data_IF_350810910573
#
_entry.id   IF_350810910573
#
_cell.length_a   1.000
_cell.length_b   1.000
_cell.length_c   1.000
_cell.angle_alpha   90.00
_cell.angle_beta   90.00
_cell.angle_gamma   90.00
#
_symmetry.space_group_name_H-M   'P 1'
#
loop_
_entity.id
_entity.type
_entity.pdbx_description
1 polymer ?
#
# COMPACT_ATOMS: atom_id res chain seq x y z
N UNK A 1 52.62 -20.99 6.87
CA UNK A 1 51.45 -20.28 7.95
C UNK A 1 50.96 -19.47 6.98
N UNK A 2 50.16 -19.64 6.24
CA UNK A 2 49.24 -18.54 5.80
C UNK A 2 48.30 -18.44 6.28
N UNK A 3 47.78 -16.89 6.09
CA UNK A 3 46.21 -16.35 6.57
C UNK A 3 45.00 -16.38 6.32
N UNK A 4 43.72 -16.88 6.76
CA UNK A 4 42.72 -17.09 5.80
C UNK A 4 42.20 -15.38 6.17
N UNK A 5 41.39 -15.90 4.81
CA UNK A 5 40.75 -14.43 4.42
C UNK A 5 39.63 -14.34 5.32
N UNK A 6 39.63 -12.94 6.04
CA UNK A 6 38.43 -12.25 6.68
C UNK A 6 37.16 -12.23 6.01
N UNK A 7 36.10 -13.01 6.05
CA UNK A 7 35.08 -12.77 5.35
C UNK A 7 34.20 -11.52 5.91
N UNK A 8 34.15 -10.78 4.81
CA UNK A 8 33.27 -9.46 4.96
C UNK A 8 31.58 -10.54 5.28
N UNK A 9 31.36 -10.05 6.48
CA UNK A 9 29.77 -10.20 6.93
C UNK A 9 28.61 -9.06 6.26
N UNK A 10 28.39 -9.52 4.85
CA UNK A 10 27.36 -9.04 4.25
C UNK A 10 26.13 -8.77 4.97
N UNK A 11 26.15 -7.57 5.85
CA UNK A 11 24.93 -7.09 6.01
C UNK A 11 23.80 -7.28 5.44
N UNK A 12 22.86 -8.14 4.76
CA UNK A 12 21.53 -8.13 4.57
C UNK A 12 20.99 -7.22 5.47
N UNK A 13 20.48 -6.40 4.84
CA UNK A 13 19.47 -5.47 5.57
C UNK A 13 17.92 -5.89 5.30
N UNK A 14 17.60 -6.72 6.28
CA UNK A 14 15.96 -7.36 6.47
C UNK A 14 15.57 -5.62 6.48
N UNK A 15 14.94 -5.09 5.87
CA UNK A 15 13.85 -3.80 5.73
C UNK A 15 13.47 -4.79 7.67
N UNK A 16 13.56 -4.47 8.33
CA UNK A 16 12.69 -5.28 9.46
C UNK A 16 11.20 -3.80 9.40
N UNK A 17 10.13 -5.14 8.94
CA UNK A 17 8.88 -4.59 8.69
C UNK A 17 8.95 -5.00 10.44
N UNK A 18 9.20 -4.22 11.95
CA UNK A 18 8.59 -5.04 12.90
C UNK A 18 7.46 -4.99 13.36
N UNK A 19 6.31 -5.01 11.99
CA UNK A 19 4.92 -5.77 12.79
C UNK A 19 5.93 -7.42 12.98
N UNK A 20 6.16 -7.03 14.48
CA UNK A 20 6.62 -8.40 15.49
C UNK A 20 5.08 -8.56 15.88
N UNK A 21 3.82 -8.99 15.44
CA UNK A 21 3.19 -10.48 15.82
C UNK A 21 3.95 -11.43 15.51
N UNK A 22 4.66 -12.49 15.66
CA UNK A 22 5.08 -13.58 15.62
C UNK A 22 3.65 -14.20 15.22
N UNK A 23 3.88 -13.91 13.45
CA UNK A 23 2.40 -15.16 13.16
C UNK A 23 3.46 -16.66 12.97
N UNK A 24 2.58 -16.99 14.02
CA UNK A 24 2.57 -18.74 13.99
C UNK A 24 2.31 -19.24 13.17
N UNK A 25 2.57 -19.04 11.82
CA UNK A 25 2.50 -19.64 10.29
C UNK A 25 3.13 -20.97 10.49
N UNK A 26 1.66 -21.89 10.66
CA UNK A 26 1.87 -23.93 10.66
C UNK A 26 2.92 -23.82 9.53
N UNK A 27 3.86 -24.16 9.64
CA UNK A 27 4.97 -25.33 8.76
C UNK A 27 3.98 -26.09 8.65
N UNK A 28 3.72 -26.52 6.92
CA UNK A 28 3.50 -27.97 6.00
C UNK A 28 4.30 -28.46 5.78
N UNK A 29 5.66 -28.14 5.64
CA UNK A 29 6.67 -28.71 5.08
C UNK A 29 7.73 -27.96 5.45
N UNK A 30 8.95 -28.49 5.56
CA UNK A 30 10.37 -27.65 6.08
C UNK A 30 10.04 -26.64 4.79
N UNK A 31 9.56 -25.85 3.61
CA UNK A 31 9.60 -24.83 2.71
C UNK A 31 8.40 -24.69 2.30
N UNK A 32 7.44 -24.96 3.31
CA UNK A 32 5.97 -23.98 2.87
C UNK A 32 5.39 -24.03 4.06
N UNK A 33 5.35 -22.73 4.47
CA UNK A 33 4.27 -22.20 5.68
C UNK A 33 2.64 -21.49 5.35
N UNK A 34 2.09 -22.00 6.15
CA UNK A 34 0.46 -21.32 5.63
C UNK A 34 0.52 -20.85 6.85
N UNK A 35 -0.55 -19.78 6.76
CA UNK A 35 -1.22 -19.28 8.11
C UNK A 35 -2.21 -17.94 7.48
N UNK A 36 -1.88 -17.16 8.25
CA UNK A 36 -3.36 -16.04 8.07
C UNK A 36 -3.61 -14.90 9.00
N UNK A 37 -4.75 -14.34 9.30
CA UNK A 37 -5.59 -13.77 9.90
C UNK A 37 -6.57 -13.61 10.49
N UNK A 38 -7.00 -13.31 11.50
CA UNK A 38 -8.28 -12.99 11.52
C UNK A 38 -8.34 -11.86 12.21
N UNK A 39 -9.44 -10.21 11.70
CA UNK A 39 -9.17 -9.56 11.88
C UNK A 39 -10.49 -8.99 12.50
N UNK A 40 -10.95 -7.96 13.47
CA UNK A 40 -11.84 -6.73 14.19
C UNK A 40 -11.06 -5.26 13.84
N UNK A 41 -12.52 -4.83 13.33
CA UNK A 41 -12.18 -2.97 13.57
C UNK A 41 -13.32 -2.26 14.30
N UNK A 42 -13.13 -1.48 14.59
CA UNK A 42 -13.41 -0.36 15.39
C UNK A 42 -13.41 1.17 15.24
N UNK A 43 -14.53 1.71 14.48
CA UNK A 43 -14.73 2.88 13.85
C UNK A 43 -15.39 3.86 14.39
N UNK A 44 -14.68 5.06 14.92
CA UNK A 44 -16.08 6.06 15.55
C UNK A 44 -15.74 7.53 14.92
N UNK A 45 -16.78 8.14 14.38
CA UNK A 45 -16.70 9.07 13.80
C UNK A 45 -17.84 9.69 14.10
N UNK A 46 -17.52 10.84 14.68
CA UNK A 46 -19.01 11.44 15.86
C UNK A 46 -19.33 12.57 14.58
N UNK A 47 -19.07 12.58 13.32
CA UNK A 47 -19.44 13.74 12.45
C UNK A 47 -20.96 12.92 12.06
N UNK A 48 -20.42 11.78 11.40
CA UNK A 48 -21.49 11.20 10.43
C UNK A 48 -22.01 9.88 11.53
N UNK A 49 -22.16 10.38 12.76
CA UNK A 49 -23.00 9.12 13.91
C UNK A 49 -22.65 7.68 13.62
N UNK A 50 -21.19 7.39 13.52
CA UNK A 50 -20.43 6.32 13.59
C UNK A 50 -20.22 5.32 14.85
N UNK A 51 -20.56 4.40 15.19
CA UNK A 51 -19.92 3.78 16.14
C UNK A 51 -20.27 1.85 15.75
N UNK A 52 -19.45 1.95 14.79
CA UNK A 52 -19.51 0.39 14.70
C UNK A 52 -18.13 0.01 15.07
N UNK A 53 -18.43 -1.56 15.84
CA UNK A 53 -17.77 -2.57 16.23
C UNK A 53 -17.78 -3.80 15.40
N UNK A 54 -16.59 -4.75 14.83
CA UNK A 54 -17.07 -6.14 14.40
C UNK A 54 -15.90 -6.16 13.72
N UNK A 55 -16.28 -7.69 12.50
CA UNK A 55 -15.57 -8.50 11.74
C UNK A 55 -14.78 -7.43 10.92
N UNK A 56 -13.49 -7.23 10.45
CA UNK A 56 -12.88 -6.82 9.00
C UNK A 56 -12.71 -7.39 8.18
N UNK A 57 -11.67 -8.64 8.77
CA UNK A 57 -11.15 -9.56 7.21
C UNK A 57 -10.54 -10.73 8.07
N UNK A 58 -11.10 -12.05 6.82
CA UNK A 58 -9.88 -13.04 7.20
C UNK A 58 -9.08 -12.93 5.77
N UNK A 59 -7.65 -13.41 6.58
CA UNK A 59 -6.68 -13.60 5.54
C UNK A 59 -6.05 -14.99 5.21
N UNK A 60 -6.02 -15.04 4.31
CA UNK A 60 -5.25 -16.84 4.23
C UNK A 60 -3.86 -16.13 3.16
N UNK A 61 -2.61 -16.96 4.05
CA UNK A 61 -1.42 -16.50 3.28
C UNK A 61 -0.74 -18.02 3.20
N UNK A 62 0.31 -18.27 2.02
CA UNK A 62 0.90 -19.44 1.81
C UNK A 62 2.48 -18.45 1.30
N UNK A 63 3.63 -18.90 1.83
CA UNK A 63 4.71 -18.96 1.94
C UNK A 63 5.88 -20.00 0.89
N UNK A 64 6.70 -20.16 0.45
CA UNK A 64 6.86 -20.83 -0.06
C UNK A 64 8.65 -20.46 0.24
N UNK A 65 9.19 -21.16 0.19
CA UNK A 65 10.93 -21.12 0.23
C UNK A 65 11.66 -22.20 0.31
N UNK A 66 12.32 -22.65 -0.72
CA UNK A 66 13.85 -23.41 -1.20
C UNK A 66 14.86 -22.63 -1.30
N UNK A 67 15.90 -23.63 -1.70
CA UNK A 67 17.30 -22.94 -1.92
C UNK A 67 17.32 -21.60 -3.37
N UNK A 68 16.44 -22.35 -4.42
CA UNK A 68 16.49 -21.59 -5.49
C UNK A 68 14.60 -20.82 -5.87
N UNK A 69 13.65 -21.69 -5.41
CA UNK A 69 12.40 -21.10 -5.78
C UNK A 69 11.57 -20.70 -4.36
N UNK A 70 11.12 -19.40 -4.48
CA UNK A 70 10.22 -18.63 -3.59
C UNK A 70 8.97 -18.55 -3.62
N UNK A 71 8.12 -18.35 -3.28
CA UNK A 71 6.76 -18.07 -3.69
C UNK A 71 5.79 -17.65 -2.54
N UNK A 72 5.14 -16.95 -2.68
CA UNK A 72 4.19 -16.38 -1.85
C UNK A 72 2.45 -15.91 -2.37
N UNK A 73 1.57 -17.08 -1.49
CA UNK A 73 0.29 -16.04 -1.87
C UNK A 73 -0.42 -15.58 -0.77
N UNK A 74 -1.48 -14.58 -0.79
CA UNK A 74 -2.16 -14.13 0.22
C UNK A 74 -3.83 -13.88 -0.72
N UNK A 75 -5.02 -14.32 0.23
CA UNK A 75 -6.12 -14.06 0.09
C UNK A 75 -6.71 -13.36 0.88
N UNK A 76 -7.69 -12.25 0.38
CA UNK A 76 -8.86 -11.36 1.53
C UNK A 76 -10.08 -11.44 1.45
N UNK A 77 -10.66 -12.24 2.66
CA UNK A 77 -12.07 -12.17 2.70
C UNK A 77 -12.87 -10.94 3.34
N UNK A 78 -13.95 -9.98 2.89
CA UNK A 78 -14.70 -9.24 3.77
C UNK A 78 -15.83 -9.10 3.31
N UNK A 79 -16.92 -8.63 4.24
CA UNK A 79 -18.46 -8.01 3.65
C UNK A 79 -19.26 -8.49 4.73
N UNK A 80 -20.26 -7.81 4.62
CA UNK A 80 -21.38 -8.05 5.81
C UNK A 80 -21.17 -7.17 6.62
N UNK A 81 -20.37 -6.74 7.58
CA UNK A 81 -19.65 -6.15 8.42
C UNK A 81 -19.81 -4.41 7.61
N UNK A 82 -19.46 -3.39 8.74
CA UNK A 82 -19.11 -1.88 8.70
C UNK A 82 -17.80 -1.65 8.19
N UNK A 83 -17.01 -1.68 6.87
CA UNK A 83 -18.08 -0.34 5.55
C UNK A 83 -18.53 -1.44 4.97
N UNK A 84 -18.68 -2.50 5.06
CA UNK A 84 -19.28 -3.67 3.70
C UNK A 84 -20.68 -3.71 3.93
N UNK A 85 -21.81 -3.05 4.89
CA UNK A 85 -22.76 -3.38 5.10
C UNK A 85 -24.13 -3.58 3.70
N UNK A 86 -23.54 -3.24 2.44
CA UNK A 86 -23.86 -3.36 1.26
C UNK A 86 -23.75 -5.22 0.74
N UNK A 87 -23.57 -5.59 1.90
CA UNK A 87 -23.19 -7.23 0.93
C UNK A 87 -23.87 -8.04 2.29
N UNK A 88 -24.14 -9.03 1.50
CA UNK A 88 -24.91 -9.58 2.67
C UNK A 88 -24.04 -10.93 3.51
N UNK A 89 -23.09 -11.39 3.21
CA UNK A 89 -21.99 -12.10 3.50
C UNK A 89 -20.62 -12.04 3.36
N UNK A 90 -19.87 -12.47 4.43
CA UNK A 90 -18.39 -12.71 4.63
C UNK A 90 -18.10 -13.40 3.34
N UNK A 91 -16.60 -12.75 2.44
CA UNK A 91 -16.32 -13.00 1.24
C UNK A 91 -16.88 -12.85 0.03
N UNK A 92 -18.33 -12.00 0.06
CA UNK A 92 -18.84 -11.49 -0.73
C UNK A 92 -18.05 -10.09 -1.58
N UNK A 93 -16.84 -9.63 -0.85
CA UNK A 93 -15.86 -9.37 -0.91
C UNK A 93 -14.61 -9.96 -1.17
N UNK A 94 -13.50 -10.20 -2.10
CA UNK A 94 -12.61 -11.01 -1.91
C UNK A 94 -12.06 -11.48 -3.12
N UNK A 95 -10.52 -11.29 -2.77
CA UNK A 95 -9.25 -10.85 -3.74
C UNK A 95 -8.46 -11.61 -3.27
N UNK A 96 -7.63 -11.75 -4.63
CA UNK A 96 -5.54 -12.14 -3.99
C UNK A 96 -4.95 -10.58 -4.14
N UNK A 97 -4.65 -10.38 -2.87
CA UNK A 97 -3.52 -9.43 -2.41
C UNK A 97 -2.34 -9.52 -3.48
N UNK A 98 -1.62 -10.72 -3.58
CA UNK A 98 -0.85 -11.17 -4.15
C UNK A 98 -0.29 -12.47 -4.54
N UNK A 99 -0.19 -12.54 -5.22
CA UNK A 99 -0.08 -14.44 -5.84
C UNK A 99 1.15 -14.29 -6.83
N UNK A 100 2.46 -15.18 -6.41
CA UNK A 100 3.68 -15.53 -7.31
C UNK A 100 4.26 -16.54 -6.86
N UNK A 101 5.45 -16.96 -7.99
CA UNK A 101 6.40 -17.43 -7.92
C UNK A 101 7.43 -16.89 -8.47
N UNK A 102 8.79 -17.29 -7.83
CA UNK A 102 9.99 -16.59 -7.77
C UNK A 102 11.43 -17.67 -7.59
N UNK A 103 12.54 -16.74 -8.57
CA UNK A 103 13.54 -17.90 -8.58
C UNK A 103 14.97 -16.76 -8.35
N UNK A 104 15.63 -17.21 -7.21
CA UNK A 104 16.82 -16.65 -6.85
C UNK A 104 18.14 -17.41 -7.55
N UNK A 105 18.50 -16.21 -8.69
CA UNK A 105 19.83 -17.30 -9.30
C UNK A 105 20.56 -16.95 -8.17
N UNK A 106 21.05 -16.53 -7.44
CA UNK A 106 21.96 -15.82 -6.12
C UNK A 106 21.68 -15.79 -5.23
N UNK A 107 22.49 -14.90 -3.75
CA UNK A 107 21.89 -14.55 -2.66
C UNK A 107 21.45 -12.60 -3.26
N UNK A 108 21.81 -12.20 -4.55
CA UNK A 108 21.28 -10.85 -4.44
C UNK A 108 20.75 -10.84 -5.42
N UNK A 109 20.12 -12.17 -6.56
CA UNK A 109 19.47 -11.47 -7.63
C UNK A 109 18.31 -12.91 -7.62
N UNK A 110 16.96 -12.29 -8.05
CA UNK A 110 15.97 -13.10 -7.96
C UNK A 110 14.90 -12.53 -9.22
N UNK A 111 14.45 -12.98 -9.73
CA UNK A 111 13.36 -12.68 -10.61
C UNK A 111 11.80 -13.38 -9.87
N UNK A 112 10.39 -12.55 -10.34
CA UNK A 112 9.35 -12.86 -9.64
C UNK A 112 8.48 -12.55 -10.45
N UNK A 113 7.23 -13.63 -10.93
CA UNK A 113 6.53 -13.59 -11.81
C UNK A 113 4.70 -13.72 -11.31
N UNK A 114 4.05 -13.18 -11.42
CA UNK A 114 2.81 -13.53 -11.37
C UNK A 114 2.12 -11.89 -10.80
N UNK A 115 0.96 -11.97 -10.10
CA UNK A 115 1.02 -10.83 -9.19
C UNK A 115 1.77 -10.53 -8.18
N UNK A 116 2.33 -9.64 -8.03
CA UNK A 116 3.44 -9.06 -7.12
C UNK A 116 3.11 -7.83 -6.63
N UNK A 117 3.97 -7.13 -6.02
CA UNK A 117 4.20 -5.34 -5.59
C UNK A 117 5.04 -4.76 -6.71
N UNK A 118 4.28 -3.99 -7.29
CA UNK A 118 4.97 -2.76 -8.31
C UNK A 118 6.14 -1.98 -7.32
N UNK A 119 7.26 -2.18 -7.61
CA UNK A 119 8.80 -1.37 -7.27
C UNK A 119 8.58 -0.03 -7.05
N UNK A 120 7.65 0.92 -6.64
CA UNK A 120 7.77 2.21 -6.69
C UNK A 120 7.87 2.92 -4.92
N UNK A 121 8.57 3.73 -5.28
CA UNK A 121 9.31 4.66 -3.73
C UNK A 121 9.22 3.75 -2.70
N UNK A 122 8.62 4.42 -1.49
CA UNK A 122 9.01 3.64 -0.29
C UNK A 122 8.64 2.16 -0.33
N UNK A 123 9.05 1.10 0.57
CA UNK A 123 8.41 -0.12 0.23
C UNK A 123 8.21 -0.72 1.84
N UNK A 124 7.58 -1.53 2.05
CA UNK A 124 6.58 -2.06 0.89
C UNK A 124 5.19 -0.40 1.21
N UNK A 125 5.56 -0.18 2.11
CA UNK A 125 4.15 1.15 2.64
C UNK A 125 4.91 2.67 2.34
N UNK A 126 4.39 3.75 2.59
CA UNK A 126 4.49 4.83 2.91
C UNK A 126 5.02 5.46 4.01
N UNK A 127 4.22 4.68 4.63
CA UNK A 127 4.27 5.01 6.81
C UNK A 127 4.32 3.91 7.43
N UNK A 128 4.28 4.51 8.85
CA UNK A 128 3.90 3.67 10.19
C UNK A 128 2.66 3.33 10.06
N UNK A 129 1.73 4.10 9.41
CA UNK A 129 0.53 3.88 9.37
C UNK A 129 -0.29 2.19 9.18
N UNK A 130 -1.59 2.25 9.80
CA UNK A 130 -2.01 1.05 9.32
C UNK A 130 -3.58 1.12 8.33
N UNK A 131 -3.64 2.31 8.49
CA UNK A 131 -4.64 2.98 7.79
C UNK A 131 -4.36 3.46 6.34
N UNK A 132 -2.99 3.27 5.89
CA UNK A 132 -2.23 3.86 5.02
C UNK A 132 -2.61 5.11 4.70
N UNK A 133 -1.37 5.66 3.14
CA UNK A 133 -1.51 6.72 3.17
C UNK A 133 -2.64 7.70 2.14
N UNK A 134 -2.40 8.86 1.60
CA UNK A 134 -3.24 9.22 0.63
C UNK A 134 -2.69 8.72 -1.08
N UNK A 135 -1.20 7.95 -0.85
CA UNK A 135 -0.65 6.97 -1.81
C UNK A 135 -1.12 5.88 -2.15
N UNK A 136 -1.80 5.05 -1.15
CA UNK A 136 -2.48 3.58 -1.65
C UNK A 136 -3.81 4.06 -2.47
N UNK A 137 -4.63 5.35 -2.05
CA UNK A 137 -5.47 5.55 -2.83
C UNK A 137 -5.71 6.38 -4.49
N UNK A 138 -4.53 6.76 -4.09
CA UNK A 138 -4.00 7.58 -5.84
C UNK A 138 -3.01 6.68 -6.53
N UNK A 139 -2.75 5.07 -5.84
CA UNK A 139 -2.41 4.40 -6.52
C UNK A 139 -0.99 4.26 -6.77
N UNK A 140 -0.46 4.74 -6.26
CA UNK A 140 1.31 4.60 -5.63
C UNK A 140 1.92 4.00 -4.56
N UNK A 141 0.80 3.79 -3.42
CA UNK A 141 0.99 2.65 -2.36
C UNK A 141 0.55 1.31 -2.36
N UNK A 142 1.11 0.36 -1.96
CA UNK A 142 0.78 -0.81 -1.87
C UNK A 142 0.50 -1.60 -3.45
N UNK A 143 0.74 -1.29 -4.43
CA UNK A 143 0.48 -1.47 -5.45
C UNK A 143 0.48 -2.93 -6.42
N UNK A 144 -0.28 -3.54 -6.42
CA UNK A 144 0.39 -5.23 -7.37
C UNK A 144 -0.02 -5.02 -8.19
N UNK A 145 0.52 -5.87 -9.49
CA UNK A 145 0.27 -5.98 -10.28
C UNK A 145 0.63 -7.52 -11.19
N UNK A 146 0.19 -7.67 -12.32
CA UNK A 146 0.72 -9.18 -12.95
C UNK A 146 1.50 -9.05 -14.08
N UNK A 147 2.67 -9.74 -13.86
CA UNK A 147 3.73 -9.43 -14.29
C UNK A 147 5.09 -10.03 -14.14
N UNK A 148 6.04 -9.36 -14.15
CA UNK A 148 7.26 -10.09 -13.96
C UNK A 148 8.43 -8.79 -13.47
N UNK A 149 8.89 -9.09 -11.98
CA UNK A 149 9.25 -8.09 -11.45
C UNK A 149 10.89 -8.93 -10.91
N UNK A 150 12.16 -8.50 -11.53
CA UNK A 150 13.51 -8.15 -10.85
C UNK A 150 14.07 -7.77 -9.86
N UNK A 151 14.64 -8.35 -9.15
CA UNK A 151 15.02 -7.33 -8.12
C UNK A 151 16.87 -7.89 -8.06
N UNK A 152 17.74 -7.00 -7.86
CA UNK A 152 19.14 -7.41 -7.61
C UNK A 152 19.69 -6.31 -6.60
N UNK A 153 20.68 -6.23 -5.96
CA UNK A 153 21.45 -6.09 -4.59
C UNK A 153 23.04 -6.02 -4.95
N UNK A 154 23.73 -4.76 -5.31
CA UNK A 154 24.68 -4.16 -5.78
C UNK A 154 25.29 -3.56 -5.04
N UNK A 155 26.06 -4.18 -3.99
CA UNK A 155 26.32 -3.48 -2.55
C UNK A 155 25.60 -2.81 -1.61
N UNK A 156 25.70 -1.60 -1.79
CA UNK A 156 24.82 -0.50 -1.24
C UNK A 156 23.27 -0.24 -1.62
N UNK A 157 23.70 -0.78 -3.26
CA UNK A 157 22.36 -0.34 -4.16
C UNK A 157 21.32 -1.42 -4.18
N UNK A 158 20.22 -1.04 -4.36
CA UNK A 158 19.15 -2.05 -4.73
C UNK A 158 18.20 -1.43 -6.12
N UNK A 159 18.32 -2.32 -7.16
CA UNK A 159 18.13 -2.10 -8.32
C UNK A 159 16.43 -2.77 -8.42
N UNK A 160 15.64 -2.53 -8.76
CA UNK A 160 14.30 -3.11 -8.88
C UNK A 160 13.48 -3.00 -10.27
N UNK A 161 13.22 -3.95 -10.82
CA UNK A 161 12.74 -3.50 -12.15
C UNK A 161 11.41 -4.25 -12.72
N UNK A 162 10.18 -3.38 -13.32
CA UNK A 162 9.07 -4.28 -13.69
C UNK A 162 8.55 -4.35 -14.04
N UNK A 163 8.17 -5.21 -15.21
CA UNK A 163 6.99 -5.45 -16.52
C UNK A 163 5.82 -6.26 -16.10
N UNK A 164 4.73 -5.26 -16.38
CA UNK A 164 3.22 -5.71 -16.39
C UNK A 164 2.39 -6.05 -17.01
N UNK A 165 1.70 -6.74 -17.56
CA UNK A 165 0.98 -6.18 -18.70
C UNK A 165 -0.38 -5.49 -18.06
N UNK A 166 -0.89 -5.79 -16.66
CA UNK A 166 -2.46 -4.81 -16.32
C UNK A 166 -1.91 -4.78 -14.85
N UNK A 167 -2.75 -4.07 -14.05
CA UNK A 167 -3.21 -4.10 -12.34
C UNK A 167 -3.76 -4.94 -12.12
N UNK A 168 -4.11 -5.25 -10.99
CA UNK A 168 -4.26 -6.74 -10.81
C UNK A 168 -5.77 -6.97 -10.87
N UNK A 169 -6.13 -8.24 -10.59
CA UNK A 169 -7.37 -8.31 -11.73
C UNK A 169 -8.78 -8.07 -10.45
N UNK A 170 -9.95 -7.83 -11.06
CA UNK A 170 -11.22 -7.61 -9.66
C UNK A 170 -11.12 -9.15 -9.46
N UNK A 171 -11.20 -9.35 -8.03
CA UNK A 171 -11.87 -9.97 -7.19
C UNK A 171 -13.49 -10.05 -7.27
N UNK A 172 -13.89 -11.18 -6.20
CA UNK A 172 -15.56 -11.40 -6.01
C UNK A 172 -15.89 -10.07 -5.42
N UNK A 173 -16.89 -9.10 -5.66
CA UNK A 173 -17.27 -7.77 -5.42
C UNK A 173 -16.12 -6.60 -5.75
N UNK A 174 -15.51 -6.54 -6.39
CA UNK A 174 -14.53 -5.55 -6.49
C UNK A 174 -14.43 -5.22 -7.62
N UNK A 175 -13.66 -3.85 -7.62
CA UNK A 175 -13.73 -3.06 -9.17
C UNK A 175 -12.57 -3.51 -9.74
N UNK A 176 -11.47 -3.28 -8.90
CA UNK A 176 -9.76 -3.60 -9.25
C UNK A 176 -9.17 -4.56 -8.37
N UNK A 177 -10.02 -5.42 -7.36
CA UNK A 177 -9.14 -5.92 -6.43
C UNK A 177 -8.13 -5.59 -5.06
N UNK A 178 -6.81 -5.81 -4.91
CA UNK A 178 -5.96 -5.01 -3.52
C UNK A 178 -5.72 -4.05 -4.07
N UNK A 179 -5.67 -3.80 -5.38
CA UNK A 179 -4.83 -2.37 -6.25
C UNK A 179 -5.86 -0.53 -6.46
N UNK A 180 -6.06 0.21 -6.17
CA UNK A 180 -6.30 1.23 -6.97
C UNK A 180 -5.68 1.95 -8.08
N UNK A 181 -6.42 1.46 -9.11
CA UNK A 181 -6.25 1.77 -10.62
C UNK A 181 -7.36 2.29 -11.21
N UNK A 182 -6.92 2.69 -12.30
CA UNK A 182 -7.76 3.01 -13.19
C UNK A 182 -8.90 2.17 -13.95
N UNK A 183 -10.03 2.03 -13.65
CA UNK A 183 -11.39 1.41 -14.32
C UNK A 183 -11.97 1.77 -15.39
N UNK A 184 -12.93 0.61 -15.50
CA UNK A 184 -13.67 1.13 -16.53
C UNK A 184 -15.07 1.01 -15.99
N UNK A 185 -16.05 2.60 -16.19
CA UNK A 185 -16.94 2.26 -14.88
C UNK A 185 -18.06 2.29 -16.28
N UNK A 186 -19.40 2.02 -15.56
CA UNK A 186 -20.44 2.17 -16.20
C UNK A 186 -21.80 2.51 -16.29
N UNK A 187 -22.27 3.18 -16.81
CA UNK A 187 -23.47 3.93 -16.90
C UNK A 187 -24.16 4.05 -15.11
N UNK A 188 -24.14 2.60 -15.14
CA UNK A 188 -25.05 2.45 -13.90
C UNK A 188 -24.18 2.50 -12.73
N UNK A 189 -23.21 3.17 -13.16
CA UNK A 189 -21.79 3.27 -11.80
C UNK A 189 -22.38 4.40 -10.62
N UNK A 190 -22.17 4.17 -9.65
CA UNK A 190 -22.62 5.92 -8.99
C UNK A 190 -21.51 6.81 -8.92
N UNK A 191 -20.30 6.54 -9.69
CA UNK A 191 -19.76 7.51 -9.55
C UNK A 191 -19.91 8.66 -10.56
N UNK A 192 -20.14 10.10 -9.91
CA UNK A 192 -20.93 10.82 -11.30
C UNK A 192 -19.41 11.18 -12.19
N UNK A 193 -19.91 11.20 -13.61
CA UNK A 193 -18.50 11.28 -14.52
C UNK A 193 -17.58 10.82 -14.36
N UNK A 194 -17.86 9.37 -14.40
CA UNK A 194 -16.87 8.09 -14.17
C UNK A 194 -16.17 7.91 -15.97
N UNK A 195 -15.13 7.78 -15.60
CA UNK A 195 -14.40 7.58 -16.70
C UNK A 195 -14.23 6.25 -17.47
N UNK A 196 -13.86 5.84 -18.54
CA UNK A 196 -13.59 4.37 -18.81
C UNK A 196 -12.17 4.03 -19.59
N UNK A 197 -11.24 4.11 -18.62
CA UNK A 197 -9.95 4.16 -18.65
C UNK A 197 -9.62 2.33 -17.97
N UNK A 198 -8.58 1.70 -18.85
CA UNK A 198 -8.01 0.60 -19.20
C UNK A 198 -6.01 1.24 -18.79
N UNK A 199 -5.87 0.78 -17.60
CA UNK A 199 -4.38 0.45 -17.41
C UNK A 199 -3.62 -1.05 -18.06
N UNK A 200 -2.66 -0.63 -18.89
CA UNK A 200 -1.32 -1.95 -19.34
C UNK A 200 -0.03 -1.51 -19.86
N UNK A 201 0.47 -2.26 -19.66
CA UNK A 201 2.36 -2.30 -20.12
C UNK A 201 2.84 -1.42 -19.27
N UNK A 202 2.62 -1.52 -18.22
CA UNK A 202 3.08 -1.00 -17.16
C UNK A 202 4.47 -1.41 -16.83
N UNK A 203 5.52 -0.33 -17.09
CA UNK A 203 7.05 -0.30 -16.95
C UNK A 203 7.35 0.56 -15.31
N UNK A 204 8.07 -0.28 -15.23
CA UNK A 204 8.47 0.98 -13.68
C UNK A 204 9.97 -0.09 -12.98
N UNK A 205 10.77 1.28 -12.65
CA UNK A 205 12.01 1.30 -12.06
C UNK A 205 12.43 1.52 -10.98
N UNK A 206 12.78 1.05 -9.81
CA UNK A 206 13.30 1.49 -8.46
C UNK A 206 14.70 1.34 -7.79
N UNK A 207 15.52 2.60 -7.77
CA UNK A 207 16.65 2.49 -7.48
C UNK A 207 17.02 3.36 -5.80
N UNK A 208 17.40 2.48 -5.10
CA UNK A 208 17.73 3.20 -4.11
C UNK A 208 19.25 2.53 -3.62
N UNK A 209 19.76 3.54 -2.52
CA UNK A 209 20.92 3.46 -2.48
C UNK A 209 20.63 3.24 -0.91
N UNK A 210 21.30 2.57 0.11
CA UNK A 210 21.74 2.17 1.57
C UNK A 210 22.62 2.76 2.02
N UNK A 211 23.17 4.13 2.96
CA UNK A 211 24.16 4.85 3.31
C UNK A 211 23.98 4.91 4.76
N UNK A 212 24.93 5.57 5.23
CA UNK A 212 25.29 6.00 6.81
C UNK A 212 25.57 7.12 6.92
N UNK A 213 24.43 8.01 7.56
CA UNK A 213 24.03 9.84 7.50
C UNK A 213 24.47 9.72 9.09
N UNK A 214 25.79 10.22 9.48
CA UNK A 214 25.81 9.90 10.67
C UNK A 214 24.96 8.70 11.79
N UNK A 215 24.49 8.88 12.41
CA UNK A 215 23.97 7.87 13.29
C UNK A 215 22.48 6.83 12.83
N UNK A 216 22.25 7.76 11.72
CA UNK A 216 21.35 7.23 10.74
C UNK A 216 21.57 6.10 9.78
N UNK A 217 21.08 4.96 9.85
CA UNK A 217 21.04 3.91 9.45
C UNK A 217 19.67 4.83 7.98
N UNK A 218 20.04 5.24 6.87
CA UNK A 218 19.18 5.41 5.70
C UNK A 218 19.35 4.46 4.45
N UNK A 219 18.33 5.26 3.65
CA UNK A 219 17.74 4.60 2.37
C UNK A 219 17.37 6.31 1.33
N UNK A 220 17.88 6.31 0.29
CA UNK A 220 17.70 7.84 -0.37
C UNK A 220 17.32 6.46 -1.40
N UNK A 221 16.25 6.87 -2.58
CA UNK A 221 15.85 6.11 -3.62
C UNK A 221 15.16 7.36 -4.36
N UNK A 222 15.06 7.14 -6.00
CA UNK A 222 14.23 7.18 -6.73
C UNK A 222 13.49 6.26 -7.59
N UNK A 223 12.61 6.61 -8.36
CA UNK A 223 11.50 5.45 -8.89
C UNK A 223 10.70 5.90 -9.90
N UNK A 224 10.72 5.35 -11.31
CA UNK A 224 9.55 5.97 -12.18
C UNK A 224 8.89 4.92 -12.79
N UNK A 225 8.12 5.24 -13.38
CA UNK A 225 6.61 4.54 -13.69
C UNK A 225 6.31 4.87 -15.02
N UNK A 226 5.43 3.94 -15.84
CA UNK A 226 4.68 4.72 -16.99
C UNK A 226 4.16 2.99 -17.42
N UNK A 227 3.21 3.69 -18.05
CA UNK A 227 2.00 3.13 -18.41
C UNK A 227 1.41 3.35 -19.49
N UNK A 228 0.35 2.37 -20.14
CA UNK A 228 -0.67 2.70 -21.60
C UNK A 228 -2.07 3.09 -21.11
N UNK A 229 -2.90 3.78 -21.25
CA UNK A 229 -4.33 4.55 -20.52
C UNK A 229 -4.46 3.79 -22.22
N UNK A 230 -5.75 3.40 -22.20
CA UNK A 230 -6.48 3.16 -23.36
C UNK A 230 -8.10 3.42 -22.69
N UNK A 231 -8.37 4.37 -23.20
CA UNK A 231 -9.95 4.99 -23.12
C UNK A 231 -11.03 4.09 -24.08
N UNK A 232 -12.21 3.38 -23.62
CA UNK A 232 -13.03 2.74 -24.06
C UNK A 232 -13.99 3.47 -25.09
N UNK A 233 -14.39 4.85 -24.90
CA UNK A 233 -15.19 5.44 -25.47
C UNK A 233 -14.35 6.19 -26.42
N UNK A 234 -13.34 6.78 -26.83
CA UNK A 234 -12.41 7.38 -27.64
C UNK A 234 -11.77 6.19 -28.62
N UNK A 235 -11.28 4.66 -28.09
CA UNK A 235 -10.77 4.11 -28.36
C UNK A 235 -9.02 4.24 -28.68
N UNK A 236 -8.86 5.63 -28.34
CA UNK A 236 -7.04 6.53 -28.12
C UNK A 236 -7.13 5.60 -26.78
N UNK A 237 -5.11 6.43 -27.01
CA UNK A 237 -4.68 5.16 -25.87
C UNK A 237 -3.98 6.91 -25.57
N UNK A 238 -3.85 6.87 -23.97
CA UNK A 238 -3.06 7.68 -23.33
C UNK A 238 -1.95 6.90 -22.33
N UNK A 239 -1.07 7.49 -21.57
CA UNK A 239 -0.42 7.44 -20.53
C UNK A 239 -0.35 8.27 -19.21
N UNK A 240 0.23 7.08 -17.99
CA UNK A 240 0.41 7.15 -16.71
C UNK A 240 1.80 7.45 -16.62
N UNK A 241 2.10 8.33 -16.00
CA UNK A 241 3.42 8.84 -15.72
C UNK A 241 3.57 8.93 -14.25
N UNK A 242 4.46 8.24 -13.63
CA UNK A 242 4.61 8.82 -11.94
C UNK A 242 6.37 8.65 -11.52
N UNK A 243 6.76 9.78 -11.15
CA UNK A 243 8.03 9.45 -10.13
C UNK A 243 7.99 10.01 -8.83
N UNK A 244 9.14 9.56 -7.99
CA UNK A 244 8.91 9.70 -7.06
C UNK A 244 10.70 9.29 -6.34
N UNK A 245 10.92 10.51 -5.55
CA UNK A 245 11.99 10.18 -4.43
C UNK A 245 11.90 10.14 -3.08
N UNK A 246 12.43 9.33 -2.81
CA UNK A 246 12.15 8.88 -1.11
C UNK A 246 13.67 8.84 -0.07
N UNK A 247 12.91 9.05 0.81
CA UNK A 247 14.39 8.91 2.02
C UNK A 247 13.61 8.13 3.51
N UNK A 248 14.05 6.52 3.74
CA UNK A 248 13.58 5.72 4.87
C UNK A 248 15.10 6.29 5.70
N UNK A 249 14.84 6.82 7.02
CA UNK A 249 16.15 6.89 7.94
C UNK A 249 15.99 6.08 9.27
N UNK A 250 16.93 5.35 9.70
CA UNK A 250 16.53 4.77 11.49
C UNK A 250 17.57 5.20 12.50
N UNK A 251 17.33 5.77 13.56
CA UNK A 251 18.37 5.94 14.43
C UNK A 251 17.87 5.34 15.80
N UNK A 252 18.56 4.18 16.29
CA UNK A 252 17.82 3.46 17.51
C UNK A 252 16.35 2.96 17.47
N UNK A 253 15.63 3.91 18.57
CA UNK A 253 14.01 3.66 18.39
C UNK A 253 13.65 4.97 17.40
N UNK A 254 14.29 5.70 16.87
CA UNK A 254 13.04 6.65 15.81
C UNK A 254 13.58 6.32 14.42
N UNK A 255 12.42 6.53 13.58
CA UNK A 255 12.07 6.19 12.06
C UNK A 255 11.11 7.36 11.57
N UNK A 256 12.35 7.57 10.52
CA UNK A 256 11.69 8.65 9.63
C UNK A 256 11.25 8.23 8.05
N UNK A 257 10.50 8.45 7.49
CA UNK A 257 9.94 8.31 6.07
C UNK A 257 9.16 9.55 5.55
N UNK A 258 10.12 9.98 4.10
CA UNK A 258 9.46 11.24 3.14
C UNK A 258 9.35 10.27 1.64
N UNK A 259 9.15 10.97 1.14
CA UNK A 259 8.25 10.99 -0.15
C UNK A 259 7.98 11.93 -0.70
N UNK A 260 8.41 12.26 -2.10
CA UNK A 260 8.04 13.47 -2.70
C UNK A 260 7.65 12.75 -4.20
N UNK A 261 6.21 12.56 -4.99
CA UNK A 261 6.02 12.09 -6.23
C UNK A 261 5.26 13.03 -6.90
N UNK A 262 5.05 12.74 -8.45
CA UNK A 262 4.50 13.34 -9.41
C UNK A 262 3.37 12.15 -9.97
N UNK A 263 2.30 12.49 -10.15
CA UNK A 263 1.59 11.35 -11.31
C UNK A 263 1.27 12.63 -12.06
N UNK A 264 1.47 12.11 -13.61
CA UNK A 264 0.29 12.70 -14.86
C UNK A 264 -0.02 11.58 -15.38
N UNK A 265 -1.49 11.29 -15.57
CA UNK A 265 -2.09 10.91 -16.95
C UNK A 265 -2.65 11.72 -17.78
N UNK A 266 -3.00 11.43 -19.17
CA UNK A 266 -3.77 11.52 -20.25
C UNK A 266 -4.68 10.54 -21.07
N UNK A 267 -5.57 10.72 -20.14
CA UNK A 267 -6.63 9.39 -20.09
C UNK A 267 -7.31 9.64 -21.52
N UNK A 268 -7.66 10.15 -22.49
CA UNK A 268 -7.92 10.77 -23.68
C UNK A 268 -9.62 10.57 -23.92
N UNK A 269 -10.14 11.09 -22.35
CA UNK A 269 -11.46 11.05 -22.19
C UNK A 269 -12.08 11.67 -23.15
N UNK A 270 -13.92 11.61 -23.48
CA UNK A 270 -14.47 12.26 -24.41
C UNK A 270 -14.70 13.98 -24.65
N UNK A 271 -14.41 14.09 -22.81
CA UNK A 271 -14.50 15.38 -22.64
C UNK A 271 -13.26 15.88 -22.37
N UNK A 272 -13.05 16.13 -20.81
CA UNK A 272 -12.34 16.70 -19.88
C UNK A 272 -10.81 15.46 -19.58
N UNK A 273 -9.70 15.99 -19.89
CA UNK A 273 -8.51 14.88 -19.48
C UNK A 273 -7.94 15.09 -17.90
N UNK A 274 -9.03 15.94 -17.29
CA UNK A 274 -8.58 16.25 -15.89
C UNK A 274 -9.27 15.30 -14.61
N UNK A 275 -9.78 14.42 -15.02
CA UNK A 275 -10.16 13.41 -14.08
C UNK A 275 -10.12 12.03 -14.73
N UNK A 276 -10.10 11.10 -13.68
CA UNK A 276 -9.60 9.59 -14.02
C UNK A 276 -10.37 8.83 -12.88
N UNK A 277 -10.99 7.90 -13.65
CA UNK A 277 -11.59 6.99 -12.24
C UNK A 277 -10.70 5.66 -11.90
N UNK A 278 -10.35 5.77 -10.69
CA UNK A 278 -10.17 4.74 -9.98
C UNK A 278 -10.83 3.71 -9.37
N UNK A 279 -10.38 2.42 -8.60
CA UNK A 279 -11.80 1.69 -8.31
C UNK A 279 -10.31 0.52 -7.58
N UNK A 280 -10.80 -0.27 -6.85
CA UNK A 280 -9.84 -0.86 -5.64
C UNK A 280 -10.99 -1.91 -5.34
N UNK A 281 -10.66 -2.70 -3.73
CA UNK A 281 -11.74 -3.42 -3.61
C UNK A 281 -13.43 -3.61 -2.56
N UNK A 282 -12.60 -1.59 -2.09
CA UNK A 282 -14.11 -1.33 -1.27
C UNK A 282 -14.56 -0.09 -2.42
N UNK A 283 -14.13 0.32 -3.14
CA UNK A 283 -14.81 1.11 -3.79
C UNK A 283 -14.44 1.71 -5.36
N UNK A 284 -15.36 2.49 -5.99
CA UNK A 284 -15.12 3.62 -6.93
C UNK A 284 -14.77 5.27 -6.99
N UNK A 285 -13.97 6.02 -7.38
CA UNK A 285 -13.63 7.50 -6.87
C UNK A 285 -13.32 7.55 -8.38
N UNK A 286 -13.60 9.01 -8.60
CA UNK A 286 -12.66 9.68 -9.72
C UNK A 286 -11.08 10.64 -8.74
N UNK A 287 -9.93 10.47 -9.46
CA UNK A 287 -9.22 10.96 -9.19
C UNK A 287 -7.93 11.84 -9.83
N UNK A 288 -8.26 13.33 -9.84
CA UNK A 288 -6.89 13.98 -10.68
C UNK A 288 -6.30 13.48 -11.06
N UNK A 289 -5.81 13.86 -12.64
CA UNK A 289 -5.09 12.89 -13.41
C UNK A 289 -3.60 13.43 -13.05
N UNK A 290 -3.69 15.02 -12.72
CA UNK A 290 -2.48 15.39 -12.21
C UNK A 290 -2.34 15.86 -11.12
N UNK A 291 -1.11 15.16 -10.37
CA UNK A 291 -0.84 15.94 -8.84
C UNK A 291 0.59 15.52 -8.38
N UNK A 292 0.83 16.03 -7.17
CA UNK A 292 1.64 16.02 -6.57
C UNK A 292 1.87 14.99 -5.34
N UNK A 293 2.01 14.08 -4.72
CA UNK A 293 1.89 13.26 -3.46
C UNK A 293 3.46 13.62 -2.69
N UNK A 294 3.18 14.33 -1.64
CA UNK A 294 4.01 14.19 -0.71
C UNK A 294 3.61 13.36 0.88
N UNK A 295 4.23 13.11 1.55
CA UNK A 295 4.57 12.15 2.31
C UNK A 295 5.25 12.27 3.73
N UNK A 296 5.20 12.42 4.85
CA UNK A 296 6.15 12.33 5.72
C UNK A 296 5.80 11.51 6.94
N UNK A 297 6.62 11.00 7.39
CA UNK A 297 6.31 9.79 8.71
C UNK A 297 7.34 9.82 9.96
N UNK A 298 6.80 10.13 10.90
CA UNK A 298 7.71 9.96 12.14
C UNK A 298 7.42 9.22 13.35
N UNK A 299 8.28 8.39 13.69
CA UNK A 299 7.94 7.71 14.17
C UNK A 299 8.91 6.86 15.62
N UNK A 300 8.50 6.18 17.00
CA UNK A 300 9.22 6.09 17.80
C UNK A 300 8.93 5.08 18.17
N UNK A 301 9.57 3.67 18.28
CA UNK A 301 9.76 2.45 18.64
C UNK A 301 10.40 2.16 20.27
N UNK A 302 9.23 2.02 21.00
CA UNK A 302 9.92 1.33 22.81
C UNK A 302 10.45 -0.09 22.43
N UNK A 303 11.25 0.41 23.47
CA UNK A 303 12.08 -0.83 23.46
C UNK A 303 11.49 -1.95 24.79
N UNK A 304 11.85 -2.91 24.83
CA UNK A 304 11.42 -3.95 25.85
C UNK A 304 9.87 -4.01 25.55
N UNK A 305 9.60 -5.06 26.92
CA UNK A 305 8.21 -5.60 27.10
C UNK A 305 7.23 -5.17 27.98
N UNK A 306 5.85 -5.38 27.50
CA UNK A 306 5.39 -3.88 28.91
C UNK A 306 3.80 -5.26 29.57
N UNK A 307 2.94 -5.06 30.15
CA UNK A 307 1.91 -6.02 30.38
C UNK A 307 2.49 -7.67 31.50
N UNK A 308 3.25 -7.09 32.24
CA UNK A 308 3.72 -8.49 32.37
C UNK A 308 4.63 -9.51 31.34
N UNK A 309 5.44 -8.59 30.58
CA UNK A 309 5.82 -9.29 29.42
C UNK A 309 5.47 -9.88 28.57
N UNK A 310 3.73 -9.90 28.07
CA UNK A 310 3.08 -10.10 27.12
C UNK A 310 2.35 -9.30 25.75
N UNK A 311 3.12 -7.77 26.21
CA UNK A 311 3.06 -6.72 25.00
C UNK A 311 4.33 -6.36 24.71
N UNK A 312 4.87 -6.23 23.44
CA UNK A 312 5.93 -5.93 22.85
C UNK A 312 5.62 -5.03 21.55
N UNK A 313 6.91 -4.67 20.76
CA UNK A 313 6.61 -4.08 19.49
C UNK A 313 5.76 -2.38 19.64
N UNK A 314 5.98 -1.77 21.06
CA UNK A 314 5.30 -0.87 20.83
C UNK A 314 5.84 0.08 20.37
N UNK A 315 4.69 0.89 19.24
CA UNK A 315 5.54 1.91 18.13
C UNK A 315 4.37 3.47 18.42
N UNK A 316 4.74 4.53 18.36
CA UNK A 316 4.09 5.48 18.13
C UNK A 316 4.62 6.05 17.06
N UNK A 317 3.50 6.95 16.40
CA UNK A 317 3.97 7.65 15.38
C UNK A 317 2.89 8.59 14.47
N UNK A 318 3.47 9.68 13.96
CA UNK A 318 2.54 10.67 13.12
C UNK A 318 2.83 10.51 11.58
N UNK A 319 2.24 10.35 10.91
CA UNK A 319 2.14 10.16 9.17
C UNK A 319 1.08 11.91 8.54
N UNK A 320 1.95 12.54 7.80
CA UNK A 320 1.36 13.41 7.04
C UNK A 320 1.37 12.87 5.58
N UNK A 321 0.06 12.87 4.84
CA UNK A 321 0.19 12.99 2.99
C UNK A 321 -0.77 14.06 2.92
N UNK A 322 -0.21 14.23 1.31
CA UNK A 322 -0.59 15.36 0.59
C UNK A 322 -1.04 14.93 -0.76
N UNK A 323 -2.11 15.06 -1.40
CA UNK A 323 -2.44 15.26 -2.49
C UNK A 323 -2.68 16.71 -3.41
N UNK A 324 -1.38 17.03 -4.06
CA UNK A 324 -2.00 18.84 -4.60
C UNK A 324 -2.14 18.21 -6.30
N UNK A 325 -3.08 18.41 -6.41
CA UNK A 325 -4.04 18.82 -7.66
C UNK A 325 -3.49 19.68 -8.66
N UNK A 326 -3.40 19.26 -9.74
CA UNK A 326 -2.49 20.57 -11.44
C UNK A 326 -4.03 21.09 -11.40
N UNK A 327 -4.67 20.57 -11.38
CA UNK A 327 -6.32 21.34 -12.30
C UNK A 327 -6.66 22.34 -11.61
N UNK A 328 -6.79 23.90 -12.17
CA UNK A 328 -7.41 25.07 -11.77
C UNK A 328 -8.36 24.62 -11.25
N UNK A 329 -8.97 24.98 -10.05
CA UNK A 329 -10.10 25.00 -9.43
C UNK A 329 -10.08 23.62 -8.42
N UNK A 330 -9.10 22.87 -8.39
CA UNK A 330 -9.28 21.74 -7.66
C UNK A 330 -8.32 21.54 -6.34
N UNK A 331 -9.09 21.18 -5.26
CA UNK A 331 -9.17 21.76 -3.77
C UNK A 331 -7.89 20.01 -3.54
N UNK A 332 -6.66 20.52 -2.76
CA UNK A 332 -5.95 19.28 -2.15
C UNK A 332 -6.24 18.60 -1.36
N UNK A 333 -6.23 17.43 -1.75
CA UNK A 333 -6.54 16.44 -0.36
C UNK A 333 -5.22 16.17 0.57
N UNK A 334 -5.34 15.79 1.92
CA UNK A 334 -5.03 15.96 3.15
C UNK A 334 -5.09 14.74 4.05
N UNK A 335 -4.38 14.11 4.89
CA UNK A 335 -4.63 13.03 5.63
C UNK A 335 -3.58 13.07 6.71
N UNK A 336 -3.91 12.91 7.93
CA UNK A 336 -2.86 13.07 9.01
C UNK A 336 -3.44 11.68 9.87
N UNK A 337 -2.59 11.30 10.20
CA UNK A 337 -2.56 10.09 11.02
C UNK A 337 -2.00 10.47 12.23
N UNK A 338 -2.41 10.03 13.87
CA UNK A 338 -1.75 9.71 14.87
C UNK A 338 -2.20 8.70 15.45
N UNK A 339 -0.91 7.20 15.29
CA UNK A 339 -1.38 5.95 15.59
C UNK A 339 -0.10 5.46 16.68
N UNK A 340 -0.34 4.85 17.49
CA UNK A 340 0.22 3.48 18.06
C UNK A 340 -0.25 2.13 17.69
N UNK A 341 0.53 1.71 17.71
CA UNK A 341 0.50 -0.06 16.92
C UNK A 341 1.11 -1.26 17.99
N UNK A 342 1.67 -2.19 18.59
CA UNK A 342 1.65 -3.09 19.39
C UNK A 342 0.79 -4.47 18.98
N UNK A 343 1.87 -5.53 19.89
CA UNK A 343 1.31 -6.96 19.77
C UNK A 343 1.53 -7.28 21.24
N UNK A 344 0.50 -8.12 21.78
CA UNK A 344 -0.37 -9.15 22.69
C UNK A 344 0.00 -10.46 22.26
N UNK A 345 0.98 -10.93 23.00
CA UNK A 345 0.98 -12.45 22.22
C UNK A 345 1.07 -12.18 20.77
N UNK A 346 0.08 -13.50 20.28
CA UNK A 346 -0.36 -12.95 18.24
C UNK A 346 -1.57 -12.15 18.01
N UNK A 347 -1.79 -11.16 19.37
CA UNK A 347 -2.76 -10.24 18.57
C UNK A 347 -1.85 -9.11 18.46
N UNK A 348 -2.22 -8.52 16.73
CA UNK A 348 -1.68 -7.11 16.50
C UNK A 348 -2.89 -5.72 16.48
N UNK A 349 -2.12 -4.92 17.30
CA UNK A 349 -3.28 -3.84 17.74
C UNK A 349 -2.50 -2.71 16.86
N UNK A 350 -3.87 -1.84 16.08
CA UNK A 350 -3.27 -0.63 16.02
C UNK A 350 -4.83 0.70 16.49
N UNK A 351 -4.12 1.39 16.60
CA UNK A 351 -5.17 2.66 16.91
C UNK A 351 -4.63 3.88 16.84
N UNK A 352 -5.74 4.38 15.61
CA UNK A 352 -5.29 5.55 15.05
C UNK A 352 -6.21 6.84 15.19
N UNK A 353 -6.07 7.81 15.22
CA UNK A 353 -6.56 9.10 14.81
C UNK A 353 -6.65 9.98 13.76
N UNK A 354 -7.57 9.43 12.79
CA UNK A 354 -7.67 9.96 11.47
C UNK A 354 -8.06 11.24 11.50
N UNK A 355 -7.68 11.97 10.58
CA UNK A 355 -7.93 13.04 10.10
C UNK A 355 -7.41 13.50 8.49
N UNK A 356 -8.98 13.60 7.90
CA UNK A 356 -8.75 13.98 6.66
C UNK A 356 -9.48 15.52 5.88
N UNK A 357 -9.22 15.77 5.23
CA UNK A 357 -9.64 17.20 4.30
C UNK A 357 -9.66 16.62 2.66
N UNK A 358 -11.20 17.29 1.91
CA UNK A 358 -11.23 16.44 0.91
C UNK A 358 -10.24 14.67 0.64
N UNK A 359 -10.74 13.94 1.80
CA UNK A 359 -10.54 12.79 1.66
C UNK A 359 -11.65 12.12 1.74
N UNK A 360 -11.93 10.69 0.30
CA UNK A 360 -12.65 10.00 0.12
C UNK A 360 -13.40 9.12 1.57
N UNK A 361 -12.39 8.78 2.47
CA UNK A 361 -13.09 7.91 3.98
C UNK A 361 -12.59 8.33 4.73
N UNK A 362 -12.03 9.69 4.84
CA UNK A 362 -12.26 10.17 6.51
C UNK A 362 -13.12 11.05 6.19
N UNK A 363 -14.18 11.10 7.15
CA UNK A 363 -15.18 12.49 7.29
C UNK A 363 -16.70 12.64 6.18
N UNK A 364 -17.09 13.90 6.29
CA UNK A 364 -18.16 13.60 5.34
C UNK A 364 -17.88 14.13 4.09
N UNK A 365 -17.01 14.43 3.59
CA UNK A 365 -16.35 14.37 2.22
C UNK A 365 -17.22 14.22 0.91
N UNK A 366 -16.62 14.44 0.17
CA UNK A 366 -17.59 13.36 -1.43
C UNK A 366 -16.57 12.32 -1.56
N UNK A 367 -17.38 11.16 -1.39
CA UNK A 367 -16.82 10.30 -1.55
C UNK A 367 -15.99 9.32 -3.01
N UNK A 368 -17.04 9.96 -4.10
CA UNK A 368 -16.25 9.57 -5.44
C UNK A 368 -15.94 11.14 -6.20
N UNK A 369 -15.65 12.34 -5.72
CA UNK A 369 -14.61 13.50 -6.03
C UNK A 369 -13.65 13.81 -4.79
N UNK A 370 -13.53 13.71 -3.62
CA UNK A 370 -12.75 14.04 -2.90
C UNK A 370 -10.85 13.99 -3.74
N UNK A 371 -10.79 12.88 -4.50
CA UNK A 371 -9.55 12.91 -4.68
C UNK A 371 -9.56 13.52 -5.96
N UNK A 372 -10.77 14.21 -7.10
CA UNK A 372 -10.75 14.74 -8.30
C UNK A 372 -10.73 15.96 -7.70
N UNK A 373 -12.14 17.22 -7.86
CA UNK A 373 -12.13 18.31 -7.54
C UNK A 373 -12.37 18.70 -6.08
N UNK A 374 -11.92 17.59 -5.43
CA UNK A 374 -12.08 18.11 -4.20
C UNK A 374 -13.67 18.23 -3.19
N UNK A 375 -14.01 18.27 -1.91
CA UNK A 375 -15.15 18.13 -1.33
C UNK A 375 -15.49 19.02 -0.18
N UNK A 376 -15.78 19.06 0.91
CA UNK A 376 -16.08 20.02 1.83
C UNK A 376 -14.77 21.14 2.39
N UNK A 377 -13.99 20.40 1.77
CA UNK A 377 -12.35 21.77 2.55
C UNK A 377 -12.07 21.62 4.19
N UNK A 378 -12.99 20.97 4.59
CA UNK A 378 -12.90 21.34 5.88
C UNK A 378 -12.17 20.34 6.47
N UNK A 379 -11.39 19.93 7.52
CA UNK A 379 -10.81 18.86 8.67
C UNK A 379 -12.10 17.97 9.18
N UNK A 380 -12.28 16.59 8.87
CA UNK A 380 -12.62 15.89 9.70
C UNK A 380 -12.10 14.61 10.14
N UNK A 381 -12.47 14.34 11.19
CA UNK A 381 -11.59 13.26 12.08
C UNK A 381 -12.33 12.03 12.70
N UNK A 382 -11.82 10.75 12.97
CA UNK A 382 -12.25 9.65 12.56
C UNK A 382 -11.42 8.71 13.74
N UNK A 383 -12.01 8.06 14.90
CA UNK A 383 -10.89 7.22 15.29
C UNK A 383 -11.36 5.92 15.08
N UNK A 384 -10.34 5.10 14.40
CA UNK A 384 -10.13 3.57 14.25
C UNK A 384 -9.06 3.15 15.15
N UNK A 385 -9.97 1.76 15.15
CA UNK A 385 -8.63 0.77 15.90
C UNK A 385 -9.13 -0.32 15.08
N UNK A 386 -7.70 -1.45 14.99
CA UNK A 386 -7.95 -2.76 14.59
C UNK A 386 -6.92 -3.87 15.51
N UNK A 387 -7.80 -4.89 15.53
CA UNK A 387 -7.03 -5.90 15.91
C UNK A 387 -7.25 -7.42 15.16
N UNK A 388 -6.25 -7.91 14.96
CA UNK A 388 -5.53 -9.01 14.68
C UNK A 388 -5.13 -10.28 15.04
N UNK A 389 -5.87 -11.13 15.01
CA UNK A 389 -4.87 -12.68 15.49
C UNK A 389 -4.56 -13.35 14.43
N UNK A 390 -3.35 -13.43 14.23
CA UNK A 390 -2.28 -13.68 13.33
C UNK A 390 -2.02 -15.47 13.70
N UNK A 391 -2.02 -16.10 13.07
CA UNK A 391 -1.99 -17.76 12.88
C UNK A 391 -0.67 -18.12 11.61
#
# INVERSE_FOLDING_TARGET
>A
MFPLPRRCAHLLFPVLLTCSAAALAVPVTDELDVGGAIRARFDHDPDRDIDKAGFDTLMLRATYTSDSWIGAARYRFYGKQYPYQYTDHIGDVAFAEYAWVGYRFDADRQVQVGLNQVPFGLQPYFGSTFYETLGNVVGLEDVSAVGAKYIQQLGDWNLQAGLYGRPAWPGRGTSNGSTYSTVVTSADDYVPEGTRNQERQIVVARLARSLQLGEWKSEVGVSALTSRLENKDTHDAGRRNAYALHYLGQNGPWGVQLQAGRQQMSPRNPGSDEVVSFGGYDGTFNVASRGNLYVGDLSYSFPGTFVGGWGSGMKVYGNYSRFDKSASGFDASERFILGTSFSVRSFYIAVEWLNGRNDPYIGGSSYTDSLARGGTDHWENQLYANVGYYF
#
